data_IF_793349211620
#
_entry.id   IF_793349211620
#
_cell.length_a   1.000
_cell.length_b   1.000
_cell.length_c   1.000
_cell.angle_alpha   90.00
_cell.angle_beta   90.00
_cell.angle_gamma   90.00
#
_symmetry.space_group_name_H-M   'P 1'
#
loop_
_entity.id
_entity.type
_entity.pdbx_description
1 polymer ?
#
# COMPACT_ATOMS: atom_id res chain seq x y z
N UNK A 1 33.16 17.13 -22.84
CA UNK A 1 34.47 16.20 -21.87
C UNK A 1 33.77 15.28 -21.41
N UNK A 2 33.97 14.12 -21.67
CA UNK A 2 33.10 12.52 -20.94
C UNK A 2 33.42 12.62 -19.69
N UNK A 3 32.13 12.34 -18.95
CA UNK A 3 32.00 12.50 -17.82
C UNK A 3 32.75 10.79 -16.97
N UNK A 4 33.46 11.12 -16.42
CA UNK A 4 34.52 9.74 -16.12
C UNK A 4 34.06 9.04 -14.88
N UNK A 5 33.37 9.99 -14.30
CA UNK A 5 32.53 9.77 -12.70
C UNK A 5 31.63 8.76 -12.89
N UNK A 6 31.73 8.09 -12.68
CA UNK A 6 31.02 6.52 -12.20
C UNK A 6 29.27 6.86 -11.47
N UNK A 7 30.00 7.83 -10.04
CA UNK A 7 28.77 8.34 -9.31
C UNK A 7 28.67 9.89 -9.52
N UNK A 8 27.06 10.75 -9.43
CA UNK A 8 27.15 11.89 -9.85
C UNK A 8 27.78 12.61 -9.03
N UNK A 9 28.24 13.56 -9.99
CA UNK A 9 29.33 14.70 -9.78
C UNK A 9 28.44 15.74 -9.11
N UNK A 10 27.02 16.03 -9.33
CA UNK A 10 25.93 17.18 -8.13
C UNK A 10 26.02 16.32 -6.76
N UNK A 11 26.70 16.76 -5.89
CA UNK A 11 26.13 16.62 -4.64
C UNK A 11 24.93 16.70 -4.01
N UNK A 12 24.28 17.40 -4.66
CA UNK A 12 23.04 17.57 -4.26
C UNK A 12 21.82 16.21 -4.77
N UNK A 13 22.14 16.34 -5.70
CA UNK A 13 21.39 14.91 -6.29
C UNK A 13 21.91 13.36 -6.18
N UNK A 14 23.53 13.25 -5.72
CA UNK A 14 23.43 12.04 -5.18
C UNK A 14 23.09 11.93 -3.34
N UNK A 15 23.06 13.15 -2.65
CA UNK A 15 22.73 12.98 -1.47
C UNK A 15 21.22 12.63 -1.68
N UNK A 16 20.31 13.22 -2.48
CA UNK A 16 19.04 12.37 -2.78
C UNK A 16 18.49 11.42 -3.10
N UNK A 17 19.80 11.07 -3.88
CA UNK A 17 19.27 9.68 -4.33
C UNK A 17 20.08 8.57 -3.12
N UNK A 18 20.81 8.49 -2.06
CA UNK A 18 21.17 8.54 -1.48
C UNK A 18 19.81 8.15 -0.06
N UNK A 19 19.73 9.24 0.05
CA UNK A 19 17.98 9.32 1.11
C UNK A 19 16.78 8.70 0.13
N UNK A 20 16.43 8.17 -1.17
CA UNK A 20 15.64 7.83 -1.65
C UNK A 20 15.72 6.47 -1.17
N UNK A 21 16.83 6.03 -2.16
CA UNK A 21 17.28 4.77 -1.82
C UNK A 21 17.24 3.74 0.16
N UNK A 22 17.71 4.89 0.70
CA UNK A 22 17.98 4.12 2.06
C UNK A 22 16.31 4.16 2.62
N UNK A 23 15.42 5.56 2.23
CA UNK A 23 14.26 5.42 2.37
C UNK A 23 13.08 4.49 2.25
N UNK A 24 12.95 4.03 0.81
CA UNK A 24 12.73 3.41 0.25
C UNK A 24 12.88 1.51 0.50
N UNK A 25 14.28 1.58 0.59
CA UNK A 25 14.76 0.37 1.39
C UNK A 25 14.34 -0.51 2.98
N UNK A 26 13.86 0.36 3.53
CA UNK A 26 13.13 0.19 4.90
C UNK A 26 11.89 -0.44 5.03
N UNK A 27 10.72 -0.10 3.82
CA UNK A 27 9.73 -0.22 3.28
C UNK A 27 9.64 -1.56 3.06
N UNK A 28 10.66 -2.86 2.60
CA UNK A 28 9.99 -3.79 2.18
C UNK A 28 10.39 -4.67 3.64
N UNK A 29 10.82 -4.96 4.43
CA UNK A 29 10.88 -5.83 5.86
C UNK A 29 9.71 -5.73 6.15
N UNK A 30 9.04 -4.18 6.60
CA UNK A 30 7.69 -4.19 7.17
C UNK A 30 6.23 -4.52 6.12
N UNK A 31 6.69 -4.60 5.07
CA UNK A 31 5.28 -4.98 3.52
C UNK A 31 5.97 -6.34 3.77
N UNK A 32 6.69 -7.41 4.08
CA UNK A 32 6.70 -8.66 4.15
C UNK A 32 6.13 -8.87 5.44
N UNK A 33 6.07 -8.38 7.01
CA UNK A 33 5.82 -8.69 7.66
C UNK A 33 4.10 -8.76 7.45
N UNK A 34 3.57 -7.48 6.83
CA UNK A 34 2.18 -7.17 6.74
C UNK A 34 1.57 -8.34 6.06
N UNK A 35 2.29 -8.69 4.40
CA UNK A 35 1.65 -9.66 3.64
C UNK A 35 1.51 -10.91 4.44
N UNK A 36 2.75 -11.45 4.83
CA UNK A 36 3.03 -12.66 6.06
C UNK A 36 1.64 -12.61 6.79
N UNK A 37 1.81 -11.74 8.04
CA UNK A 37 0.37 -11.25 8.34
C UNK A 37 -1.23 -11.42 7.98
N UNK A 38 -1.18 -11.26 6.87
CA UNK A 38 -2.35 -11.22 6.34
C UNK A 38 -2.85 -12.61 6.13
N UNK A 39 -1.91 -12.98 5.18
CA UNK A 39 -1.72 -14.71 4.83
C UNK A 39 -2.21 -15.58 6.18
N UNK A 40 -1.74 -15.71 6.87
CA UNK A 40 -1.29 -16.25 7.94
C UNK A 40 -2.85 -16.72 8.86
N UNK A 41 -3.42 -15.74 8.52
CA UNK A 41 -5.02 -16.19 9.47
C UNK A 41 -6.19 -16.13 8.29
N UNK A 42 -7.21 -17.17 8.60
CA UNK A 42 -7.59 -17.80 7.51
C UNK A 42 -8.61 -16.52 7.84
N UNK A 43 -9.17 -16.31 8.75
CA UNK A 43 -10.58 -15.23 8.98
C UNK A 43 -9.81 -13.76 8.23
N UNK A 44 -8.84 -13.27 8.23
CA UNK A 44 -8.34 -12.64 7.71
C UNK A 44 -8.18 -12.55 5.67
N UNK A 45 -7.43 -13.74 5.80
CA UNK A 45 -7.52 -14.59 4.24
C UNK A 45 -8.40 -14.51 3.65
N UNK A 46 -10.03 -14.85 3.90
CA UNK A 46 -11.14 -15.31 3.40
C UNK A 46 -11.82 -13.61 3.43
N UNK A 47 -11.96 -12.49 3.68
CA UNK A 47 -12.27 -11.32 4.09
C UNK A 47 -11.47 -10.28 2.87
N UNK A 48 -12.73 -10.17 1.80
CA UNK A 48 -12.77 -9.57 0.50
C UNK A 48 -12.02 -8.10 0.48
N UNK A 49 -12.36 -7.38 1.88
CA UNK A 49 -11.61 -6.06 2.10
C UNK A 49 -10.20 -6.04 2.68
N UNK A 50 -9.68 -7.43 3.14
CA UNK A 50 -8.68 -7.84 3.25
C UNK A 50 -7.83 -8.57 2.16
N UNK A 51 -8.29 -8.74 1.43
CA UNK A 51 -7.82 -9.07 0.10
C UNK A 51 -7.66 -8.06 -0.63
N UNK A 52 -8.27 -7.07 -0.81
CA UNK A 52 -8.01 -5.79 -1.45
C UNK A 52 -6.86 -4.84 -0.42
N UNK A 53 -6.70 -4.74 0.35
CA UNK A 53 -5.83 -4.47 1.19
C UNK A 53 -4.24 -5.22 0.76
N UNK A 54 -4.81 -6.26 0.46
CA UNK A 54 -3.20 -7.21 0.21
C UNK A 54 -2.99 -6.74 -1.28
N UNK A 55 -4.00 -6.60 -2.38
CA UNK A 55 -3.75 -5.90 -2.99
C UNK A 55 -2.74 -4.79 -3.25
N UNK A 56 -3.24 -3.65 -2.40
CA UNK A 56 -2.73 -2.33 -1.93
C UNK A 56 -1.74 -2.62 -1.98
N UNK A 57 -1.49 -3.38 -0.55
CA UNK A 57 0.03 -3.45 -0.28
C UNK A 57 1.00 -3.88 -1.13
N UNK A 58 0.88 -4.48 -2.25
CA UNK A 58 1.57 -5.20 -3.41
C UNK A 58 1.95 -4.09 -4.40
N UNK A 59 0.78 -3.16 -4.73
CA UNK A 59 0.74 -2.27 -5.39
C UNK A 59 1.89 -1.02 -4.60
N UNK A 60 1.81 -0.84 -3.29
CA UNK A 60 2.83 -0.17 -2.39
C UNK A 60 4.43 -0.34 -2.77
N UNK A 61 4.56 -1.95 -2.45
CA UNK A 61 6.00 -2.03 -2.28
C UNK A 61 6.77 -2.67 -3.56
N UNK A 62 5.72 -2.33 -5.01
CA UNK A 62 6.39 -2.47 -5.93
C UNK A 62 6.31 -0.80 -6.59
N UNK A 63 5.87 -0.25 -6.34
CA UNK A 63 6.25 1.45 -5.98
C UNK A 63 7.29 2.14 -5.12
N UNK A 64 7.28 1.30 -4.15
CA UNK A 64 8.83 1.41 -3.36
C UNK A 64 10.06 0.82 -3.62
N UNK A 65 9.74 -0.42 -4.60
CA UNK A 65 10.88 -1.00 -5.72
C UNK A 65 11.00 -0.07 -6.58
N UNK A 66 10.03 1.06 -7.37
CA UNK A 66 10.47 1.92 -8.72
C UNK A 66 11.15 2.95 -7.80
N UNK A 67 11.38 3.58 -6.73
CA UNK A 67 11.54 4.70 -6.00
C UNK A 67 13.23 4.28 -5.67
N UNK A 68 13.55 3.10 -4.64
CA UNK A 68 14.50 2.65 -4.68
C UNK A 68 15.37 2.76 -6.04
N UNK A 69 14.83 2.19 -7.06
CA UNK A 69 15.64 2.77 -8.83
C UNK A 69 15.75 3.54 -8.65
N UNK A 70 14.85 4.82 -8.61
CA UNK A 70 15.13 6.28 -8.69
C UNK A 70 16.11 6.48 -7.89
N UNK A 71 15.94 6.39 -6.80
CA UNK A 71 17.79 6.43 -5.72
C UNK A 71 18.82 6.06 -6.87
N UNK A 72 18.96 5.07 -6.83
CA UNK A 72 20.38 4.53 -7.80
C UNK A 72 20.22 5.16 -8.78
N UNK A 73 19.09 5.79 -9.66
CA UNK A 73 19.12 6.45 -11.04
C UNK A 73 20.50 7.94 -10.25
N UNK A 74 19.74 8.06 -9.18
CA UNK A 74 20.17 9.68 -9.12
C UNK A 74 21.81 9.45 -8.84
N UNK A 75 22.01 8.67 -7.64
CA UNK A 75 23.40 8.13 -7.62
C UNK A 75 24.57 8.17 -8.77
N UNK A 76 24.13 6.86 -9.62
CA UNK A 76 24.40 6.68 -10.89
C UNK A 76 23.99 7.34 -12.27
N UNK A 77 24.60 8.38 -12.85
CA UNK A 77 23.64 9.11 -14.09
C UNK A 77 24.34 8.21 -15.17
N UNK A 78 25.06 7.73 -15.37
CA UNK A 78 25.03 6.45 -16.31
C UNK A 78 23.41 5.93 -16.63
N UNK A 79 22.89 5.71 -15.85
CA UNK A 79 21.49 4.78 -16.40
C UNK A 79 20.72 5.65 -16.94
N UNK A 80 20.41 7.06 -16.29
CA UNK A 80 19.63 8.80 -17.05
C UNK A 80 20.44 8.42 -18.80
N UNK A 81 21.73 9.01 -18.67
CA UNK A 81 22.62 8.98 -19.63
C UNK A 81 21.98 7.69 -20.87
N UNK A 82 22.98 6.44 -20.61
CA UNK A 82 22.78 5.12 -21.61
C UNK A 82 21.62 4.29 -21.49
N UNK A 83 21.03 4.27 -20.59
CA UNK A 83 19.80 3.62 -20.73
C UNK A 83 18.38 4.03 -20.23
N UNK A 84 17.86 5.29 -20.64
CA UNK A 84 17.15 6.48 -20.11
C UNK A 84 16.49 5.65 -20.75
N UNK A 85 15.47 4.63 -21.91
CA UNK A 85 14.82 3.80 -22.02
C UNK A 85 13.89 3.26 -20.77
N UNK A 86 14.96 2.58 -20.18
CA UNK A 86 14.90 1.37 -19.09
C UNK A 86 14.14 2.73 -17.68
N UNK A 87 15.09 3.33 -17.86
CA UNK A 87 14.37 4.68 -16.73
C UNK A 87 13.40 4.91 -16.49
N UNK A 88 12.64 5.75 -17.72
CA UNK A 88 11.52 6.02 -18.14
C UNK A 88 10.40 4.61 -18.10
N UNK A 89 10.52 3.72 -18.48
CA UNK A 89 9.75 2.32 -17.65
C UNK A 89 9.32 2.02 -16.69
N UNK A 90 10.51 2.84 -15.54
CA UNK A 90 10.73 2.70 -14.03
C UNK A 90 9.58 3.43 -13.56
N UNK A 91 9.79 5.08 -14.36
CA UNK A 91 8.99 5.84 -14.40
C UNK A 91 7.18 5.46 -14.50
N UNK A 92 7.27 5.17 -15.84
CA UNK A 92 5.51 4.63 -15.66
C UNK A 92 5.11 3.76 -15.58
N UNK A 93 6.13 2.69 -14.57
CA UNK A 93 5.33 1.28 -13.90
C UNK A 93 4.99 2.53 -12.62
N UNK A 94 5.98 3.00 -11.66
CA UNK A 94 5.89 3.39 -10.46
C UNK A 94 4.79 4.59 -10.85
N UNK A 95 4.25 5.33 -11.82
CA UNK A 95 2.63 6.33 -11.73
C UNK A 95 1.66 5.14 -11.82
N UNK A 96 2.08 4.12 -12.93
CA UNK A 96 0.83 3.18 -12.77
C UNK A 96 0.27 2.68 -11.49
N UNK A 97 1.47 1.67 -10.97
CA UNK A 97 1.00 1.16 -10.31
C UNK A 97 0.21 2.39 -8.82
N UNK A 98 0.81 3.58 -9.18
CA UNK A 98 -0.04 4.40 -8.22
C UNK A 98 -1.51 4.62 -8.64
N UNK A 99 -1.89 4.63 -9.81
CA UNK A 99 -3.31 4.71 -10.75
C UNK A 99 -4.05 3.46 -10.11
N UNK A 100 -3.01 2.66 -9.89
CA UNK A 100 -4.24 1.45 -9.34
C UNK A 100 -4.41 1.44 -8.01
N UNK A 101 -3.83 2.03 -7.35
CA UNK A 101 -4.30 2.51 -6.19
C UNK A 101 -5.20 3.30 -6.05
N UNK A 102 -6.03 3.89 -6.74
CA UNK A 102 -7.50 4.23 -6.96
C UNK A 102 -8.06 3.46 -7.05
N UNK A 103 -8.28 2.80 -8.33
CA UNK A 103 -8.92 1.35 -8.62
C UNK A 103 -9.38 0.41 -7.47
N UNK A 104 -8.18 0.42 -6.85
CA UNK A 104 -8.72 -0.59 -5.47
C UNK A 104 -9.24 -0.16 -4.82
N UNK A 105 -8.70 1.41 -4.38
CA UNK A 105 -9.57 2.06 -3.22
C UNK A 105 -10.80 2.75 -3.60
N UNK A 106 -11.26 2.76 -4.70
CA UNK A 106 -12.70 2.76 -5.01
C UNK A 106 -13.54 1.61 -5.00
N UNK A 107 -13.00 0.27 -5.18
CA UNK A 107 -13.86 -1.11 -4.97
C UNK A 107 -13.55 -1.18 -3.62
N UNK A 108 -12.70 -0.85 -2.45
CA UNK A 108 -12.81 -0.65 -1.59
C UNK A 108 -14.00 0.42 -0.75
N UNK A 109 -13.94 1.04 -1.06
CA UNK A 109 -15.07 1.86 -0.66
C UNK A 109 -16.16 1.54 -0.63
N UNK A 110 -16.23 1.12 -2.05
CA UNK A 110 -18.15 0.89 -2.45
C UNK A 110 -18.20 -0.54 -2.05
N UNK A 111 -17.55 -1.64 -1.66
CA UNK A 111 -17.32 -3.10 -1.02
C UNK A 111 -17.81 -2.70 0.28
N UNK A 112 -17.02 -1.90 1.20
CA UNK A 112 -17.45 -1.40 2.37
C UNK A 112 -19.20 -0.88 2.49
N UNK A 113 -19.29 0.13 1.71
CA UNK A 113 -21.09 -0.05 1.76
C UNK A 113 -21.77 -1.01 1.26
N UNK A 114 -21.27 -1.81 0.02
CA UNK A 114 -22.27 -2.87 0.29
C UNK A 114 -22.40 -3.97 1.52
N UNK A 115 -21.42 -4.00 2.25
CA UNK A 115 -21.50 -4.40 3.53
C UNK A 115 -22.17 -3.46 4.32
N UNK A 116 -22.18 -2.69 4.54
CA UNK A 116 -22.99 -2.11 5.69
C UNK A 116 -24.36 -1.36 5.75
N UNK A 117 -24.79 -1.51 4.04
CA UNK A 117 -26.00 -1.26 3.80
C UNK A 117 -26.71 -2.02 3.20
N UNK A 118 -25.90 -2.94 2.13
CA UNK A 118 -26.85 -4.06 1.40
C UNK A 118 -26.53 -5.32 1.91
N UNK A 119 -26.24 -5.83 2.85
CA UNK A 119 -25.72 -6.97 3.66
C UNK A 119 -25.31 -7.77 3.13
N UNK A 120 -24.50 -7.47 2.27
CA UNK A 120 -23.29 -8.38 1.16
C UNK A 120 -22.19 -9.38 2.05
N UNK A 121 -22.19 -10.37 1.56
CA UNK A 121 -20.97 -11.49 2.91
C UNK A 121 -20.22 -10.93 2.33
N UNK A 122 -19.06 -10.30 3.23
CA UNK A 122 -17.46 -9.91 3.44
C UNK A 122 -16.61 -11.11 3.37
N UNK A 123 -17.28 -12.54 2.79
CA UNK A 123 -16.37 -13.48 2.41
C UNK A 123 -16.35 -13.68 1.19
N UNK A 124 -17.67 -13.25 0.14
CA UNK A 124 -17.65 -14.09 -1.06
C UNK A 124 -17.88 -12.56 -2.19
N UNK A 125 -17.04 -12.77 -3.31
CA UNK A 125 -16.76 -11.75 -4.08
C UNK A 125 -18.39 -12.13 -5.24
N UNK A 126 -18.98 -10.29 -4.80
CA UNK A 126 -19.75 -10.23 -5.53
C UNK A 126 -19.56 -10.05 -7.37
N UNK A 127 -20.84 -10.31 -7.97
CA UNK A 127 -20.42 -9.87 -9.69
C UNK A 127 -19.53 -9.03 -9.97
N UNK A 128 -20.26 -7.94 -9.75
CA UNK A 128 -20.29 -6.50 -9.52
C UNK A 128 -18.79 -6.21 -9.41
N UNK A 129 -17.85 -6.45 -8.46
CA UNK A 129 -16.82 -6.17 -7.89
C UNK A 129 -15.45 -7.10 -8.61
N UNK A 130 -15.89 -8.10 -8.77
CA UNK A 130 -15.16 -8.36 -10.23
C UNK A 130 -14.74 -8.02 -11.10
N UNK A 131 -16.35 -7.47 -11.74
CA UNK A 131 -16.71 -6.86 -13.10
C UNK A 131 -15.67 -5.38 -13.02
N UNK A 132 -15.57 -4.92 -11.71
CA UNK A 132 -15.17 -3.77 -11.53
C UNK A 132 -13.07 -3.36 -11.50
N UNK A 133 -13.23 -4.45 -10.87
CA UNK A 133 -12.07 -5.29 -10.77
C UNK A 133 -11.07 -5.37 -11.90
N UNK A 134 -11.68 -6.32 -12.92
CA UNK A 134 -10.90 -6.71 -14.20
C UNK A 134 -11.09 -5.52 -15.27
N UNK A 135 -12.24 -4.66 -14.82
CA UNK A 135 -12.30 -2.97 -16.11
C UNK A 135 -10.93 -2.24 -15.47
N UNK A 136 -10.76 -2.38 -14.37
CA UNK A 136 -9.60 -1.71 -13.71
C UNK A 136 -8.64 -2.01 -13.94
N UNK A 137 -8.04 -3.55 -13.89
CA UNK A 137 -7.00 -4.25 -14.25
C UNK A 137 -6.59 -3.61 -15.93
N UNK A 138 -8.05 -3.81 -16.62
CA UNK A 138 -7.13 -3.61 -18.37
C UNK A 138 -7.04 -2.40 -18.53
N UNK A 139 -7.81 -1.45 -17.90
CA UNK A 139 -7.37 0.21 -17.70
C UNK A 139 -6.00 0.26 -17.41
N UNK A 140 -5.37 -0.22 -16.26
CA UNK A 140 -4.26 0.06 -15.49
C UNK A 140 -3.08 -0.71 -16.24
N UNK A 141 -3.66 -1.91 -17.10
CA UNK A 141 -2.68 -2.52 -18.30
C UNK A 141 -2.52 -1.59 -19.71
N UNK A 142 -3.29 -1.20 -19.93
CA UNK A 142 -3.84 -0.59 -21.08
C UNK A 142 -2.65 0.84 -21.38
N UNK A 143 -3.22 1.97 -19.68
CA UNK A 143 -1.93 2.77 -19.44
C UNK A 143 -0.49 2.74 -18.95
N UNK A 144 -0.71 1.23 -18.83
CA UNK A 144 1.12 0.82 -18.68
C UNK A 144 1.51 0.56 -19.98
N UNK A 145 1.23 0.04 -21.02
CA UNK A 145 1.91 -0.35 -22.07
C UNK A 145 1.57 0.43 -23.05
N UNK A 146 0.64 1.51 -23.44
CA UNK A 146 1.02 2.82 -24.23
C UNK A 146 2.12 3.44 -23.50
N UNK A 147 2.16 3.76 -22.31
CA UNK A 147 2.99 4.30 -21.55
C UNK A 147 4.21 4.45 -21.52
N UNK A 148 5.02 2.77 -21.48
CA UNK A 148 6.10 2.22 -21.80
C UNK A 148 6.10 2.14 -23.47
N UNK A 149 5.06 2.58 -24.53
CA UNK A 149 5.44 2.31 -25.68
C UNK A 149 5.74 3.95 -26.04
N UNK A 150 5.43 5.05 -25.00
CA UNK A 150 5.32 6.32 -25.84
C UNK A 150 6.07 7.08 -25.06
N UNK A 151 6.57 6.04 -23.97
CA UNK A 151 7.64 6.67 -23.18
C UNK A 151 7.42 8.40 -22.32
N UNK A 152 5.91 8.17 -22.13
CA UNK A 152 5.64 9.29 -21.63
C UNK A 152 6.14 10.22 -20.07
N UNK A 153 7.25 8.98 -19.55
CA UNK A 153 7.53 10.20 -17.99
C UNK A 153 8.90 10.12 -18.22
N UNK A 154 9.63 11.30 -17.59
CA UNK A 154 10.63 11.33 -17.63
C UNK A 154 11.71 11.44 -15.97
N UNK A 155 12.63 11.80 -16.14
CA UNK A 155 13.02 11.60 -14.40
C UNK A 155 13.54 12.75 -14.99
N UNK A 156 13.34 14.32 -14.56
CA UNK A 156 13.54 15.54 -14.38
C UNK A 156 14.54 16.00 -13.18
N UNK A 157 15.61 15.96 -12.91
CA UNK A 157 16.43 15.97 -11.68
C UNK A 157 15.83 15.47 -10.43
N UNK A 158 15.51 15.27 -9.46
CA UNK A 158 15.31 14.59 -8.04
C UNK A 158 13.83 14.10 -8.85
N UNK A 159 12.83 14.48 -9.96
CA UNK A 159 11.66 14.22 -10.03
C UNK A 159 11.15 13.67 -10.94
N UNK A 160 9.91 12.37 -10.69
CA UNK A 160 9.12 11.88 -11.95
C UNK A 160 8.14 13.44 -13.03
N UNK A 161 8.19 13.40 -13.65
CA UNK A 161 7.52 14.31 -15.16
C UNK A 161 6.69 13.47 -16.00
N UNK A 162 5.25 13.76 -16.48
CA UNK A 162 4.87 13.73 -17.55
C UNK A 162 6.09 14.52 -19.04
N UNK A 163 6.11 13.87 -19.88
CA UNK A 163 6.91 14.51 -20.96
C UNK A 163 6.26 15.12 -22.07
N UNK A 164 5.38 16.37 -21.68
CA UNK A 164 4.53 16.76 -22.33
C UNK A 164 4.90 16.79 -23.90
N UNK A 165 6.10 16.67 -24.42
CA UNK A 165 6.02 16.38 -25.98
C UNK A 165 5.77 15.55 -26.68
N UNK A 166 5.54 14.26 -25.53
CA UNK A 166 5.27 12.81 -26.40
C UNK A 166 3.67 12.90 -26.63
N UNK A 167 3.07 11.91 -27.00
CA UNK A 167 1.88 11.73 -27.41
C UNK A 167 0.87 11.04 -26.27
N UNK A 168 -0.05 11.83 -26.27
CA UNK A 168 -1.19 11.35 -24.64
C UNK A 168 -0.52 11.22 -23.69
N UNK A 169 0.70 12.44 -23.58
CA UNK A 169 1.31 12.23 -22.01
C UNK A 169 0.06 13.38 -21.36
N UNK A 170 -0.04 14.61 -21.84
CA UNK A 170 -1.56 15.16 -21.26
C UNK A 170 -2.23 14.25 -21.22
N UNK A 171 -3.15 13.39 -22.16
CA UNK A 171 -3.96 12.95 -21.83
C UNK A 171 -4.84 11.79 -20.41
N UNK A 172 -2.78 11.25 -20.66
CA UNK A 172 -2.70 10.62 -19.46
C UNK A 172 -2.59 11.66 -18.04
N UNK A 173 -1.77 12.38 -17.77
CA UNK A 173 -2.29 13.15 -17.06
C UNK A 173 -3.52 14.01 -16.41
N UNK A 174 -4.26 14.16 -17.62
CA UNK A 174 -5.76 14.14 -17.49
C UNK A 174 -6.61 13.20 -17.07
N UNK A 175 -6.29 11.99 -17.45
CA UNK A 175 -6.82 10.40 -17.13
C UNK A 175 -6.57 10.92 -15.45
N UNK A 176 -5.58 10.92 -14.98
CA UNK A 176 -4.99 10.60 -13.38
C UNK A 176 -5.62 11.53 -12.54
N UNK A 177 -6.11 12.77 -12.82
CA UNK A 177 -7.21 13.80 -12.47
C UNK A 177 -8.19 13.10 -12.81
N UNK A 178 -8.90 12.87 -13.51
CA UNK A 178 -10.09 12.57 -14.02
C UNK A 178 -10.69 11.21 -12.95
N UNK A 179 -9.43 10.47 -12.65
CA UNK A 179 -9.94 9.00 -11.81
C UNK A 179 -9.51 9.72 -10.17
N UNK A 180 -8.76 10.64 -9.87
CA UNK A 180 -8.26 10.56 -8.87
C UNK A 180 -9.54 11.44 -8.02
N UNK A 181 -9.83 12.41 -8.75
CA UNK A 181 -10.76 13.14 -8.25
C UNK A 181 -12.14 12.43 -7.46
N UNK A 182 -12.89 11.75 -8.47
CA UNK A 182 -14.14 10.95 -8.14
C UNK A 182 -13.77 10.13 -6.81
N UNK A 183 -12.22 8.98 -7.04
CA UNK A 183 -12.19 8.37 -5.96
C UNK A 183 -12.13 8.77 -4.69
N UNK A 184 -11.50 9.82 -4.71
CA UNK A 184 -11.41 10.88 -3.28
C UNK A 184 -12.69 10.84 -2.78
N UNK A 185 -13.56 11.94 -3.60
CA UNK A 185 -14.80 11.81 -3.41
C UNK A 185 -15.74 10.88 -2.53
N UNK A 186 -15.80 9.67 -3.76
CA UNK A 186 -16.12 8.41 -3.54
C UNK A 186 -15.68 7.45 -1.92
N UNK A 187 -14.41 8.02 -2.15
CA UNK A 187 -14.00 7.69 -0.76
C UNK A 187 -14.66 8.13 0.57
N UNK A 188 -14.41 9.49 0.94
CA UNK A 188 -15.39 10.88 1.19
C UNK A 188 -16.60 10.40 1.94
N UNK A 189 -17.40 10.32 0.69
CA UNK A 189 -18.60 10.10 1.02
C UNK A 189 -19.42 8.37 1.89
N UNK A 190 -17.96 7.43 1.14
CA UNK A 190 -17.88 5.70 1.87
C UNK A 190 -18.03 5.94 3.42
N UNK A 191 -17.32 7.18 3.79
CA UNK A 191 -16.86 7.47 5.06
C UNK A 191 -17.73 7.91 5.88
N UNK A 192 -18.76 8.81 5.38
CA UNK A 192 -19.70 9.21 6.29
C UNK A 192 -20.93 8.07 5.86
N UNK A 193 -20.83 7.64 5.08
CA UNK A 193 -22.33 6.20 5.11
C UNK A 193 -22.02 5.12 6.51
N UNK A 194 -20.09 4.70 6.60
CA UNK A 194 -20.24 3.60 6.89
C UNK A 194 -20.12 4.73 8.56
N UNK A 195 -19.49 5.72 9.42
CA UNK A 195 -19.98 6.39 10.57
C UNK A 195 -21.39 6.25 11.25
N UNK A 196 -22.27 6.56 9.76
CA UNK A 196 -24.03 6.42 9.95
C UNK A 196 -24.30 5.45 10.14
N UNK A 197 -23.83 4.28 9.54
CA UNK A 197 -23.86 2.77 9.72
C UNK A 197 -23.58 2.54 11.21
N UNK A 198 -22.58 2.61 11.72
CA UNK A 198 -21.78 2.37 12.54
C UNK A 198 -22.29 3.40 14.34
N UNK A 199 -23.00 4.58 13.97
CA UNK A 199 -23.79 4.96 14.65
C UNK A 199 -25.12 4.68 15.17
N UNK A 200 -25.70 4.03 13.59
CA UNK A 200 -26.95 3.59 13.75
C UNK A 200 -27.03 1.96 14.51
N UNK A 201 -26.42 1.09 14.53
CA UNK A 201 -26.11 0.29 15.22
C UNK A 201 -26.17 0.40 16.36
N UNK A 202 -24.89 1.42 17.19
CA UNK A 202 -24.69 1.54 18.24
C UNK A 202 -25.57 2.17 18.92
N UNK A 203 -27.18 2.68 18.31
CA UNK A 203 -28.30 3.18 18.83
C UNK A 203 -29.46 1.67 19.39
N UNK A 204 -28.85 0.61 18.64
CA UNK A 204 -29.89 -0.39 18.89
C UNK A 204 -28.93 -1.28 19.56
N UNK A 205 -27.70 -1.62 19.54
CA UNK A 205 -26.73 -2.33 21.08
C UNK A 205 -25.83 -1.86 21.33
N UNK A 206 -26.26 -1.43 22.63
CA UNK A 206 -25.52 -0.56 23.66
C UNK A 206 -23.81 -0.80 24.24
N UNK A 207 -23.23 -2.56 23.79
CA UNK A 207 -22.33 -3.25 24.02
C UNK A 207 -21.07 -3.02 22.54
N UNK A 208 -19.73 -2.29 23.04
CA UNK A 208 -19.04 -2.10 21.90
C UNK A 208 -18.34 -3.43 21.39
N UNK A 209 -18.81 -4.19 20.64
CA UNK A 209 -18.21 -5.12 19.37
C UNK A 209 -17.07 -4.79 19.36
N UNK A 210 -16.14 -5.98 19.45
CA UNK A 210 -14.79 -5.94 18.73
C UNK A 210 -14.35 -6.32 17.03
N UNK A 211 -16.31 -6.15 16.49
CA UNK A 211 -15.57 -5.86 14.87
C UNK A 211 -15.98 -4.22 14.78
N UNK A 212 -16.50 -3.62 15.53
CA UNK A 212 -16.83 -2.00 15.89
C UNK A 212 -15.61 -1.87 15.91
N UNK A 213 -15.02 -1.81 16.81
CA UNK A 213 -13.36 -1.15 17.30
C UNK A 213 -12.31 -1.10 15.85
N UNK A 214 -12.45 -2.78 14.85
CA UNK A 214 -11.63 -2.87 13.92
C UNK A 214 -12.44 -2.03 12.83
N UNK A 215 -13.81 -1.92 12.21
CA UNK A 215 -14.29 -0.96 11.66
C UNK A 215 -13.94 0.39 12.03
N UNK A 216 -13.77 1.00 12.93
CA UNK A 216 -13.28 2.05 13.30
C UNK A 216 -11.77 2.53 12.85
N UNK A 217 -11.34 1.66 13.18
CA UNK A 217 -9.56 1.78 13.23
C UNK A 217 -9.23 1.83 11.34
N UNK A 218 -10.03 1.28 10.73
CA UNK A 218 -9.96 0.77 9.17
C UNK A 218 -10.15 2.09 8.56
N UNK A 219 -11.49 2.79 9.36
CA UNK A 219 -11.88 4.37 8.96
C UNK A 219 -11.18 4.69 8.83
N UNK A 220 -10.62 5.48 10.48
CA UNK A 220 -9.25 5.88 11.09
C UNK A 220 -8.30 6.18 9.97
N UNK A 221 -7.61 4.79 9.54
CA UNK A 221 -6.91 4.98 8.58
C UNK A 221 -6.84 5.29 7.59
N UNK A 222 -8.08 4.91 6.57
CA UNK A 222 -8.57 5.27 5.37
C UNK A 222 -8.73 7.37 5.81
N UNK A 223 -9.43 7.41 6.51
CA UNK A 223 -9.51 9.02 6.26
C UNK A 223 -8.11 9.69 6.11
N UNK A 224 -6.84 9.52 6.75
CA UNK A 224 -5.70 9.90 7.09
C UNK A 224 -5.07 9.21 6.32
N UNK A 225 -5.11 8.60 5.38
CA UNK A 225 -4.74 8.18 4.18
C UNK A 225 -5.23 9.26 2.84
N UNK A 226 -6.96 9.16 3.09
CA UNK A 226 -7.02 10.15 2.07
C UNK A 226 -6.91 11.16 1.97
N UNK A 227 -7.10 12.04 3.39
CA UNK A 227 -6.32 13.65 3.26
C UNK A 227 -5.12 13.35 3.11
N UNK A 228 -3.92 12.93 3.33
CA UNK A 228 -2.96 12.40 2.77
C UNK A 228 -2.61 13.05 1.43
N UNK A 229 -3.43 12.03 0.75
CA UNK A 229 -3.55 12.06 -0.75
C UNK A 229 -3.68 13.03 -1.48
N UNK A 230 -5.18 13.82 -0.91
CA UNK A 230 -5.30 15.37 -1.24
C UNK A 230 -4.55 15.76 -0.97
N UNK A 231 -3.87 16.22 0.00
CA UNK A 231 -2.54 17.11 0.18
C UNK A 231 -1.68 17.47 -0.66
N UNK A 232 -1.07 15.78 -0.91
CA UNK A 232 0.13 15.60 -1.69
C UNK A 232 -0.45 16.10 -2.96
N UNK A 233 -1.67 16.01 -3.70
CA UNK A 233 -1.99 16.36 -5.31
C UNK A 233 -2.13 17.41 -5.32
N UNK A 234 -2.77 18.30 -4.05
CA UNK A 234 -3.02 19.63 -4.30
C UNK A 234 -1.81 20.12 -4.48
N UNK A 235 -0.13 19.92 -3.58
CA UNK A 235 0.66 20.83 -3.71
C UNK A 235 1.60 20.67 -4.98
N UNK A 236 1.55 19.22 -5.18
CA UNK A 236 2.18 18.27 -6.53
C UNK A 236 1.14 19.90 -7.64
N UNK A 237 -0.11 19.61 -7.49
CA UNK A 237 -0.46 20.49 -8.80
C UNK A 237 -0.26 22.15 -8.61
N UNK A 238 -0.04 22.39 -7.47
CA UNK A 238 0.18 23.84 -7.19
C UNK A 238 2.05 24.31 -7.10
N UNK A 239 2.69 23.35 -7.44
CA UNK A 239 3.70 23.11 -6.53
C UNK A 239 4.95 24.58 -7.39
N UNK A 240 4.59 24.63 -8.77
CA UNK A 240 5.45 25.74 -9.92
C UNK A 240 4.87 26.82 -8.98
N UNK A 241 3.44 27.37 -9.09
CA UNK A 241 2.98 28.65 -7.97
C UNK A 241 3.36 28.66 -7.18
N UNK A 242 3.26 27.54 -5.93
CA UNK A 242 4.05 28.36 -4.78
C UNK A 242 4.88 28.05 -3.86
N UNK A 243 6.02 27.16 -5.01
CA UNK A 243 6.92 27.60 -4.15
C UNK A 243 8.41 27.35 -5.79
N UNK A 244 9.45 28.19 -5.70
CA UNK A 244 10.70 28.14 -6.02
C UNK A 244 10.79 26.51 -6.69
N UNK A 245 10.43 26.48 -7.96
CA UNK A 245 11.48 25.04 -8.35
C UNK A 245 12.87 24.27 -8.05
N UNK A 246 13.25 24.44 -7.03
CA UNK A 246 14.34 23.61 -6.81
C UNK A 246 14.47 22.30 -6.71
N UNK A 247 16.27 21.58 -6.78
CA UNK A 247 16.32 20.17 -6.70
C UNK A 247 15.75 19.79 -5.30
N UNK A 248 15.61 20.63 -4.31
CA UNK A 248 15.43 20.54 -2.88
C UNK A 248 13.73 20.68 -3.06
N UNK A 249 13.42 21.55 -3.85
CA UNK A 249 11.38 21.05 -3.47
C UNK A 249 10.62 20.11 -4.35
N UNK A 250 11.36 19.92 -5.40
CA UNK A 250 11.77 18.97 -6.35
C UNK A 250 11.55 17.53 -5.39
N UNK A 251 12.98 17.47 -5.08
CA UNK A 251 12.93 16.34 -3.78
C UNK A 251 12.19 16.18 -2.98
N UNK A 252 11.99 17.31 -1.94
CA UNK A 252 10.67 17.11 -1.11
C UNK A 252 8.84 16.52 -1.54
N UNK A 253 9.07 17.14 -2.78
CA UNK A 253 7.48 16.79 -3.39
C UNK A 253 7.61 15.01 -3.59
N UNK A 254 8.67 14.48 -4.10
CA UNK A 254 9.29 13.22 -4.36
C UNK A 254 9.49 11.99 -3.17
N UNK A 255 9.61 12.77 -1.68
CA UNK A 255 9.88 12.26 -0.71
C UNK A 255 8.28 12.22 -0.25
N UNK A 256 7.50 13.38 -0.16
CA UNK A 256 5.94 12.95 0.33
C UNK A 256 5.37 11.75 -0.59
N UNK A 257 5.96 11.29 -1.82
CA UNK A 257 5.29 10.08 -2.51
C UNK A 257 6.03 8.91 -1.84
N UNK A 258 7.41 8.68 -1.38
CA UNK A 258 7.69 7.99 -0.98
C UNK A 258 7.37 7.53 0.63
N UNK A 259 6.86 8.59 1.21
CA UNK A 259 6.51 8.20 2.81
C UNK A 259 4.66 8.31 2.65
N UNK A 260 4.34 8.56 1.48
CA UNK A 260 2.80 7.82 1.65
C UNK A 260 2.98 6.01 1.68
N UNK A 261 3.85 5.12 0.99
CA UNK A 261 3.73 3.78 1.26
C UNK A 261 3.94 3.67 3.00
N UNK A 262 5.28 4.45 3.35
CA UNK A 262 5.48 4.14 5.05
C UNK A 262 3.93 4.55 6.06
N UNK A 263 3.35 5.53 5.45
CA UNK A 263 2.21 5.79 6.27
C UNK A 263 1.27 5.32 6.30
N UNK A 264 1.04 4.48 4.76
CA UNK A 264 0.07 3.26 4.96
C UNK A 264 0.36 2.03 5.46
N UNK A 265 1.33 1.63 5.56
CA UNK A 265 2.45 0.25 6.35
C UNK A 265 1.72 0.95 7.83
N UNK A 266 2.43 1.89 8.34
CA UNK A 266 2.40 2.15 10.15
C UNK A 266 0.65 2.50 10.34
N UNK A 267 -0.12 2.85 9.38
CA UNK A 267 -1.73 3.13 9.59
C UNK A 267 -2.02 1.36 9.94
N UNK A 268 -1.99 0.55 9.12
CA UNK A 268 -2.52 -0.79 8.73
C UNK A 268 -2.12 -1.55 10.00
N UNK A 269 -0.65 -1.11 11.01
CA UNK A 269 0.52 -1.57 11.98
C UNK A 269 -1.32 -1.27 12.99
N UNK A 270 -0.61 0.46 13.38
CA UNK A 270 -1.40 0.74 13.97
C UNK A 270 -2.98 0.44 14.37
N UNK A 271 -3.82 0.31 13.59
CA UNK A 271 -5.54 0.59 13.49
C UNK A 271 -5.95 -0.69 13.56
N UNK A 272 -5.14 -1.73 12.74
CA UNK A 272 -5.39 -3.01 12.79
C UNK A 272 -4.82 -4.22 13.91
N UNK A 273 -5.80 -4.45 14.78
CA UNK A 273 -5.35 -5.17 15.73
C UNK A 273 -5.43 -6.76 15.32
N UNK A 274 -5.98 -7.05 14.50
CA UNK A 274 -5.57 -8.45 13.81
C UNK A 274 -4.30 -8.49 13.46
N UNK A 275 -3.61 -7.70 12.48
CA UNK A 275 -2.66 -7.57 11.82
C UNK A 275 -1.32 -7.26 13.06
N UNK A 276 -1.84 -6.70 13.73
CA UNK A 276 -0.52 -6.18 14.78
C UNK A 276 -0.41 -7.59 15.60
N UNK A 277 -1.31 -7.73 16.17
CA UNK A 277 -1.56 -9.42 16.95
C UNK A 277 -0.37 -10.17 16.65
N UNK A 278 -0.53 -10.37 14.62
CA UNK A 278 0.37 -11.35 14.59
C UNK A 278 1.55 -10.92 14.17
N UNK A 279 2.18 -9.63 13.87
CA UNK A 279 3.55 -9.36 13.79
C UNK A 279 3.77 -9.91 15.28
N UNK A 280 3.44 -9.12 16.20
CA UNK A 280 3.81 -9.59 17.32
C UNK A 280 4.19 -10.76 17.87
N UNK A 281 3.25 -12.05 17.32
CA UNK A 281 3.64 -13.07 17.79
C UNK A 281 4.60 -13.79 17.31
N UNK A 282 5.25 -12.99 16.13
CA UNK A 282 6.62 -13.30 15.49
C UNK A 282 7.78 -13.24 16.01
N UNK A 283 7.52 -11.63 17.51
CA UNK A 283 8.65 -11.33 17.81
C UNK A 283 8.44 -11.69 19.12
N UNK A 284 7.64 -12.77 19.66
CA UNK A 284 7.39 -13.04 20.58
C UNK A 284 7.34 -14.24 21.21
N UNK A 285 7.18 -15.45 19.75
CA UNK A 285 7.39 -16.59 19.43
C UNK A 285 8.91 -16.67 19.84
N UNK A 286 9.95 -15.82 19.23
CA UNK A 286 11.14 -16.14 19.12
C UNK A 286 11.66 -16.20 20.71
N UNK A 287 11.31 -14.96 21.97
CA UNK A 287 11.67 -15.41 23.09
C UNK A 287 11.35 -16.28 23.78
N UNK A 288 9.95 -17.15 23.25
CA UNK A 288 9.79 -18.16 24.31
C UNK A 288 10.49 -19.88 23.75
N UNK A 289 10.72 -19.72 22.46
CA UNK A 289 11.96 -20.50 22.35
C UNK A 289 13.05 -20.78 22.76
N UNK A 290 13.96 -19.59 23.31
CA UNK A 290 14.98 -19.49 24.42
C UNK A 290 15.00 -19.86 25.53
N UNK A 291 13.78 -19.97 26.25
CA UNK A 291 13.59 -20.49 27.66
C UNK A 291 13.23 -21.46 27.79
N UNK A 292 12.73 -22.76 27.04
CA UNK A 292 12.28 -23.98 27.02
C UNK A 292 13.30 -24.78 26.60
N UNK A 293 14.55 -24.56 26.33
CA UNK A 293 15.57 -25.72 26.20
C UNK A 293 16.78 -25.74 27.67
N UNK A 294 16.24 -25.50 28.77
CA UNK A 294 16.70 -25.57 29.84
C UNK A 294 16.18 -26.36 30.75
N UNK A 295 14.91 -27.13 29.98
CA UNK A 295 14.14 -27.79 31.10
C UNK A 295 14.01 -29.35 30.66
N UNK A 296 14.72 -29.97 30.60
CA UNK A 296 14.74 -31.53 30.52
C UNK A 296 13.79 -31.91 31.06
N UNK A 297 13.15 -33.52 30.92
CA UNK A 297 12.14 -34.17 31.66
C UNK A 297 13.05 -35.25 32.31
N UNK A 298 13.20 -35.23 33.22
CA UNK A 298 13.11 -36.41 33.91
C UNK A 298 11.83 -37.87 34.12
N UNK A 299 12.30 -38.52 32.92
CA UNK A 299 12.03 -39.95 33.34
C UNK A 299 10.75 -40.30 33.88
N UNK A 300 9.31 -41.14 33.22
CA UNK A 300 9.18 -42.44 33.51
C UNK A 300 9.06 -43.06 35.03
N UNK A 301 8.16 -43.38 35.48
CA UNK A 301 7.63 -44.74 35.93
C UNK A 301 5.88 -45.07 35.80
N UNK A 302 5.99 -45.99 34.83
CA UNK A 302 4.61 -46.66 34.58
C UNK A 302 3.91 -47.65 35.89
N UNK A 303 2.50 -47.84 36.14
CA UNK A 303 2.27 -48.91 36.31
C UNK A 303 0.34 -48.66 36.35
N UNK A 304 -0.15 -49.79 35.03
CA UNK A 304 -1.21 -50.60 35.38
C UNK A 304 -2.62 -50.43 35.83
N UNK A 305 -3.18 -50.49 35.00
CA UNK A 305 -4.01 -51.52 34.40
C UNK A 305 -5.13 -52.10 35.38
N UNK A 306 -7.09 -51.55 34.78
CA UNK A 306 -7.83 -52.91 34.85
C UNK A 306 -8.74 -51.78 34.03
N UNK A 307 -9.70 -52.95 33.32
CA UNK A 307 -10.47 -52.47 32.36
C UNK A 307 -11.89 -53.51 32.61
N UNK A 308 -13.11 -52.54 32.25
CA UNK A 308 -14.77 -53.24 31.70
C UNK A 308 -15.23 -53.58 33.51
N UNK A 309 -16.13 -53.37 33.38
CA UNK A 309 -17.22 -53.67 32.63
C UNK A 309 -18.68 -52.86 32.79
N UNK A 310 -19.73 -52.76 32.08
CA UNK A 310 -21.00 -52.39 32.33
C UNK A 310 -21.61 -53.13 32.51
N UNK A 311 -22.89 -53.34 32.81
CA UNK A 311 -24.43 -53.84 32.84
C UNK A 311 -25.26 -53.12 34.31
N UNK A 312 -26.51 -53.05 34.01
CA UNK A 312 -27.76 -53.33 34.58
C UNK A 312 -27.67 -52.96 35.94
N UNK A 313 -29.13 -51.96 36.22
CA UNK A 313 -30.38 -51.92 35.83
C UNK A 313 -30.70 -50.43 36.10
#
# INVERSE_FOLDING_TARGET
>A
MPQDSVINPDRELLVIGIIYTVLSAIVFPVYVLIIHALHSRHDLRENISYKLINLLNYCDVSQAFCHFLTGIFLIFPVFISKVDFFVRIVGCTANTLWLATFVIMAILSTTRIGIAFFKTKPTKWSPWMIISLVIGCVYIFLVWVIGCITQNFMLTGPNWSYDMTVKFAELFADLELALCFPTLMLSFCSYILIIYSIYKKRRVSQTLSSSLRTEIGILVQATILTTYMALLITFWHNAESWFKMTNFTLAALNCVWILFSHLNSVLLIATNKGVRNQILKIFCKSERSRHTSRLAPLSHVSSAMMVETRSNV
#
